data_IF_728968874163
#
_entry.id   IF_728968874163
#
_cell.length_a   1.000
_cell.length_b   1.000
_cell.length_c   1.000
_cell.angle_alpha   90.00
_cell.angle_beta   90.00
_cell.angle_gamma   90.00
#
_symmetry.space_group_name_H-M   'P 1'
#
loop_
_entity.id
_entity.type
_entity.pdbx_description
1 polymer ?
#
# COMPACT_ATOMS: atom_id res chain seq x y z
N UNK A 1 0.35 16.55 14.92
CA UNK A 1 -1.19 16.35 14.08
C UNK A 1 -0.64 14.75 13.69
N UNK A 2 -1.26 13.48 14.35
CA UNK A 2 -0.89 12.16 13.73
C UNK A 2 -1.54 12.03 12.39
N UNK A 3 -1.00 11.59 11.42
CA UNK A 3 -2.06 11.26 9.83
C UNK A 3 -2.59 9.90 10.03
N UNK A 4 -4.31 10.72 9.98
CA UNK A 4 -5.04 9.49 9.84
C UNK A 4 -4.97 8.47 8.94
N UNK A 5 -4.28 7.46 9.10
CA UNK A 5 -3.67 6.66 8.28
C UNK A 5 -5.49 5.91 7.47
N UNK A 6 -5.16 5.89 6.92
CA UNK A 6 -6.50 5.64 5.48
C UNK A 6 -6.86 3.98 5.55
N UNK A 7 -7.92 3.89 6.37
CA UNK A 7 -8.10 2.45 6.07
C UNK A 7 -8.54 1.89 5.13
N UNK A 8 -7.34 1.28 4.46
CA UNK A 8 -7.57 0.32 3.27
C UNK A 8 -8.16 -1.18 3.25
N UNK A 9 -9.15 -1.38 3.85
CA UNK A 9 -9.87 -2.44 3.89
C UNK A 9 -10.79 -2.40 3.15
N UNK A 10 -10.68 -3.09 2.08
CA UNK A 10 -11.47 -3.51 0.85
C UNK A 10 -12.58 -4.74 1.31
N UNK A 11 -13.92 -4.06 1.79
CA UNK A 11 -14.87 -4.82 1.77
C UNK A 11 -14.70 -6.05 1.14
N UNK A 12 -14.42 -7.47 1.90
CA UNK A 12 -14.43 -8.94 0.93
C UNK A 12 -15.55 -9.25 0.75
N UNK A 13 -15.22 -9.32 -0.72
CA UNK A 13 -16.25 -9.85 -1.56
C UNK A 13 -16.61 -10.67 -1.22
N UNK A 14 -17.71 -11.46 -0.85
CA UNK A 14 -17.76 -13.03 -0.51
C UNK A 14 -17.30 -13.94 -1.84
N UNK A 15 -16.28 -14.24 -1.72
CA UNK A 15 -15.67 -15.44 -2.96
C UNK A 15 -14.22 -15.09 -3.17
N UNK A 16 -14.08 -16.18 -3.96
CA UNK A 16 -12.55 -16.48 -3.63
C UNK A 16 -11.81 -15.28 -5.21
N UNK A 17 -11.16 -14.41 -4.33
CA UNK A 17 -10.70 -13.15 -5.29
C UNK A 17 -9.52 -13.57 -6.00
N UNK A 18 -10.20 -13.42 -7.41
CA UNK A 18 -9.03 -13.40 -8.51
C UNK A 18 -7.63 -12.25 -7.99
N UNK A 19 -6.89 -13.21 -8.09
CA UNK A 19 -5.60 -11.94 -7.44
C UNK A 19 -5.51 -10.79 -8.62
N UNK A 20 -5.95 -10.43 -10.08
CA UNK A 20 -6.10 -9.51 -10.90
C UNK A 20 -6.93 -8.21 -10.11
N UNK A 21 -8.27 -9.39 -9.78
CA UNK A 21 -9.47 -8.74 -9.31
C UNK A 21 -9.07 -7.51 -8.48
N UNK A 22 -8.43 -8.29 -7.13
CA UNK A 22 -8.06 -7.43 -5.91
C UNK A 22 -6.89 -6.35 -6.59
N UNK A 23 -5.73 -6.47 -7.11
CA UNK A 23 -4.87 -5.74 -7.72
C UNK A 23 -5.64 -4.38 -8.13
N UNK A 24 -6.77 -4.93 -9.32
CA UNK A 24 -7.59 -3.80 -10.09
C UNK A 24 -7.90 -2.56 -8.99
N UNK A 25 -8.88 -4.08 -7.77
CA UNK A 25 -9.79 -2.61 -6.86
C UNK A 25 -8.51 -1.65 -5.71
N UNK A 26 -7.59 -2.61 -6.03
CA UNK A 26 -6.92 -1.75 -5.10
C UNK A 26 -6.13 -0.84 -5.64
N UNK A 27 -5.78 -0.57 -7.27
CA UNK A 27 -5.09 0.42 -7.83
C UNK A 27 -6.02 1.38 -7.59
N UNK A 28 -7.58 0.83 -8.14
CA UNK A 28 -8.59 2.07 -8.48
C UNK A 28 -8.73 2.61 -6.91
N UNK A 29 -8.90 2.20 -5.77
CA UNK A 29 -8.96 2.74 -4.52
C UNK A 29 -7.76 3.62 -4.09
N UNK A 30 -6.55 2.97 -4.05
CA UNK A 30 -5.32 4.15 -4.13
C UNK A 30 -5.29 5.22 -5.32
N UNK A 31 -5.23 4.87 -6.40
CA UNK A 31 -5.20 5.91 -7.41
C UNK A 31 -6.31 7.36 -6.63
N UNK A 32 -7.50 6.60 -6.11
CA UNK A 32 -8.68 8.34 -5.76
C UNK A 32 -8.04 8.55 -4.61
N UNK A 33 -7.48 7.97 -3.49
CA UNK A 33 -6.62 8.44 -2.49
C UNK A 33 -5.68 9.81 -2.62
N UNK A 34 -5.15 9.20 -3.67
CA UNK A 34 -3.90 9.88 -4.85
C UNK A 34 -2.43 9.73 -4.36
N UNK A 35 -2.44 8.16 -4.11
CA UNK A 35 -1.28 7.54 -4.42
C UNK A 35 -1.15 7.37 -6.05
N UNK A 36 0.28 7.60 -6.54
CA UNK A 36 0.69 7.72 -8.23
C UNK A 36 1.59 6.26 -8.10
N UNK A 37 2.20 6.24 -7.65
CA UNK A 37 3.05 5.55 -7.87
C UNK A 37 2.88 3.83 -6.94
N UNK A 38 2.14 3.08 -7.18
CA UNK A 38 1.23 1.74 -7.09
C UNK A 38 2.28 0.40 -7.72
N UNK A 39 2.73 -0.45 -6.55
CA UNK A 39 3.31 -1.53 -6.79
C UNK A 39 3.03 -2.89 -6.38
N UNK A 40 2.73 -3.52 -6.79
CA UNK A 40 2.07 -5.21 -6.86
C UNK A 40 2.83 -6.28 -6.69
N UNK A 41 3.45 -6.96 -5.94
CA UNK A 41 4.26 -8.47 -5.26
C UNK A 41 3.37 -9.40 -5.03
N UNK A 42 3.41 -10.23 -5.62
CA UNK A 42 2.95 -11.64 -5.73
C UNK A 42 4.00 -12.88 -4.94
N UNK A 43 3.64 -13.42 -3.72
CA UNK A 43 4.02 -14.44 -3.26
C UNK A 43 2.89 -15.49 -2.70
N UNK A 44 2.65 -16.15 -3.58
CA UNK A 44 2.23 -17.55 -3.25
C UNK A 44 0.61 -17.04 -3.36
N UNK A 45 0.22 -16.79 -1.65
CA UNK A 45 -1.22 -16.54 -1.15
C UNK A 45 -1.13 -15.08 -0.96
N UNK A 46 -0.22 -14.97 -0.59
CA UNK A 46 0.29 -13.03 -0.32
C UNK A 46 0.38 -11.90 -1.46
N UNK A 47 -0.17 -11.11 -1.52
CA UNK A 47 -0.34 -9.77 -2.32
C UNK A 47 0.50 -8.64 -1.71
N UNK A 48 1.57 -8.44 -1.90
CA UNK A 48 2.19 -7.20 -0.96
C UNK A 48 1.68 -5.84 -1.94
N UNK A 49 1.17 -4.91 -1.60
CA UNK A 49 1.38 -3.84 -2.25
C UNK A 49 1.76 -2.59 -1.63
N UNK A 50 2.33 -1.57 -2.39
CA UNK A 50 3.26 -0.55 -1.94
C UNK A 50 2.32 0.84 -3.46
N UNK A 51 2.34 1.84 -2.04
CA UNK A 51 1.55 2.72 -2.88
C UNK A 51 2.80 4.05 -2.36
N UNK A 52 3.02 5.44 -3.42
CA UNK A 52 3.59 6.48 -2.70
C UNK A 52 2.63 7.24 -3.07
N UNK A 53 2.54 8.47 -2.05
CA UNK A 53 1.69 9.72 -2.21
C UNK A 53 2.80 11.12 -1.79
N UNK A 54 3.18 11.54 -2.54
CA UNK A 54 4.70 12.75 -2.22
C UNK A 54 5.42 11.91 -1.58
N UNK A 55 5.86 12.23 -0.14
CA UNK A 55 7.03 11.72 0.53
C UNK A 55 6.06 10.55 1.73
N UNK A 56 5.03 10.55 1.58
CA UNK A 56 4.02 9.39 2.38
C UNK A 56 3.94 8.26 1.37
N UNK A 57 4.95 7.18 1.96
CA UNK A 57 4.82 5.56 1.36
C UNK A 57 3.38 4.63 2.19
N UNK A 58 2.86 3.65 1.78
CA UNK A 58 2.13 3.23 2.37
C UNK A 58 2.47 1.35 2.08
N UNK A 59 2.96 0.62 2.77
CA UNK A 59 2.62 -0.97 2.67
C UNK A 59 1.86 -1.75 2.95
N UNK A 60 0.82 -2.58 2.53
CA UNK A 60 0.11 -3.44 2.56
C UNK A 60 0.03 -4.51 2.01
N UNK A 61 0.26 -5.79 3.21
CA UNK A 61 -0.09 -7.54 2.77
C UNK A 61 -1.48 -7.72 2.90
N UNK A 62 -1.97 -8.31 1.59
CA UNK A 62 -3.55 -9.10 1.32
C UNK A 62 -3.57 -10.43 1.63
N UNK A 63 -3.97 -11.01 1.97
CA UNK A 63 -4.58 -12.85 1.63
C UNK A 63 -5.28 -12.60 0.34
N UNK A 64 -4.52 -13.37 -0.83
CA UNK A 64 -5.02 -12.74 -2.19
C UNK A 64 -6.55 -14.20 -1.82
N UNK A 65 -6.68 -15.51 -1.94
CA UNK A 65 -7.66 -16.39 -1.15
C UNK A 65 -8.97 -15.94 -0.72
N UNK A 66 -9.03 -14.83 0.36
CA UNK A 66 -9.53 -13.96 0.86
C UNK A 66 -10.08 -13.06 0.53
N UNK A 67 -8.98 -11.85 0.06
CA UNK A 67 -9.15 -10.15 -0.40
C UNK A 67 -8.69 -9.70 1.41
N UNK A 68 -8.43 -10.75 2.80
CA UNK A 68 -8.17 -9.73 3.40
C UNK A 68 -7.14 -9.08 3.90
N UNK A 69 -7.15 -7.62 4.22
CA UNK A 69 -5.86 -7.35 4.67
C UNK A 69 -5.18 -8.08 6.04
N UNK A 70 -3.98 -8.47 5.65
CA UNK A 70 -3.27 -8.82 7.21
C UNK A 70 -2.44 -7.60 7.35
N UNK A 71 -2.03 -7.14 6.91
CA UNK A 71 -0.84 -6.04 7.85
C UNK A 71 -1.23 -4.41 6.92
N UNK A 72 -0.61 -3.41 7.53
CA UNK A 72 -0.73 -2.43 7.05
C UNK A 72 0.11 -1.51 7.81
N UNK A 73 0.70 -0.65 6.91
CA UNK A 73 2.09 0.65 7.53
C UNK A 73 1.92 1.63 6.77
N UNK A 74 2.41 2.72 7.02
CA UNK A 74 2.98 3.71 6.27
C UNK A 74 4.06 4.64 6.56
N UNK A 75 4.71 4.99 6.29
CA UNK A 75 6.07 5.59 6.89
C UNK A 75 6.45 6.75 5.73
N UNK A 76 6.97 7.73 6.03
CA UNK A 76 7.36 8.28 5.00
C UNK A 76 9.07 7.99 4.36
N UNK A 77 8.48 8.32 3.02
CA UNK A 77 9.63 7.83 1.98
C UNK A 77 10.75 9.12 2.77
N UNK A 78 11.86 8.27 3.68
CA UNK A 78 12.24 9.73 4.13
C UNK A 78 13.19 10.84 2.97
N UNK A 79 12.76 11.90 3.39
CA UNK A 79 13.70 12.82 2.42
C UNK A 79 15.35 12.08 2.20
N UNK A 80 15.77 12.12 1.36
CA UNK A 80 17.15 11.96 0.88
C UNK A 80 17.64 12.50 1.87
N UNK A 81 18.45 11.52 2.89
CA UNK A 81 19.10 12.08 3.83
C UNK A 81 20.33 13.40 3.67
N UNK A 82 19.94 14.26 4.13
CA UNK A 82 20.28 15.32 4.34
C UNK A 82 22.11 15.39 3.55
N UNK A 83 22.74 15.35 2.77
CA UNK A 83 23.76 15.35 2.55
C UNK A 83 25.09 16.09 3.09
N UNK A 84 24.20 17.21 3.82
CA UNK A 84 24.99 18.59 4.61
C UNK A 84 25.30 18.02 6.15
N UNK A 85 25.25 17.06 6.59
CA UNK A 85 25.47 16.65 8.13
C UNK A 85 27.14 16.09 8.44
N UNK A 86 27.50 16.16 6.90
CA UNK A 86 29.22 16.06 7.01
C UNK A 86 30.36 16.89 6.92
N UNK A 87 29.82 18.15 6.94
CA UNK A 87 30.57 19.75 7.04
C UNK A 87 30.46 20.34 8.60
N UNK A 88 30.84 19.50 9.59
CA UNK A 88 30.91 20.47 11.05
C UNK A 88 32.54 19.89 11.83
#
# INVERSE_FOLDING_TARGET
MTPQMPCLKLTPGRGPQCPQQLRSALEVKLSRLGYGRICFIEEGADLLVTARKGDLVLGAVYDVPSGALMAQNTWQAGGAGDPDLLAG
#
